data_IF_094691033647
#
_entry.id   IF_094691033647
#
_cell.length_a   1.000
_cell.length_b   1.000
_cell.length_c   1.000
_cell.angle_alpha   90.00
_cell.angle_beta   90.00
_cell.angle_gamma   90.00
#
_symmetry.space_group_name_H-M   'P 1'
#
loop_
_entity.id
_entity.type
_entity.pdbx_description
1 polymer ?
#
# COMPACT_ATOMS: atom_id res chain seq x y z
N UNK A 1 43.03 -3.85 -1.38
CA UNK A 1 42.40 -4.70 -0.06
C UNK A 1 41.13 -5.51 -0.73
N UNK A 2 40.51 -5.02 -1.64
CA UNK A 2 38.57 -5.20 -1.71
C UNK A 2 38.93 -6.89 -2.40
N UNK A 3 40.02 -7.09 -3.11
CA UNK A 3 40.25 -8.23 -4.24
C UNK A 3 40.63 -9.10 -3.17
N UNK A 4 40.77 -9.27 -1.97
CA UNK A 4 41.73 -10.69 -0.97
C UNK A 4 40.37 -11.04 -0.20
N UNK A 5 39.03 -11.00 -0.69
CA UNK A 5 38.68 -11.28 0.60
C UNK A 5 37.07 -12.55 0.06
N UNK A 6 37.17 -12.89 -1.32
CA UNK A 6 36.26 -13.88 -2.40
C UNK A 6 37.62 -14.90 -2.81
N UNK A 7 37.67 -15.67 -2.03
CA UNK A 7 38.58 -16.79 -2.09
C UNK A 7 37.91 -18.36 -2.81
N UNK A 8 38.15 -18.86 -3.33
CA UNK A 8 36.85 -20.11 -3.81
C UNK A 8 36.97 -21.50 -2.84
N UNK A 9 37.78 -21.03 -1.90
CA UNK A 9 37.99 -22.00 -0.49
C UNK A 9 37.04 -21.58 0.42
N UNK A 10 36.49 -20.64 0.79
CA UNK A 10 35.34 -19.97 1.68
C UNK A 10 34.17 -20.51 1.66
N UNK A 11 33.56 -20.97 2.89
CA UNK A 11 32.37 -21.37 3.42
C UNK A 11 31.02 -21.47 2.64
N UNK A 12 30.02 -21.28 2.04
CA UNK A 12 29.48 -21.20 1.16
C UNK A 12 28.54 -20.55 1.63
N UNK A 13 28.16 -20.08 3.01
CA UNK A 13 27.43 -18.93 3.71
C UNK A 13 28.56 -17.52 3.61
N UNK A 14 29.55 -17.28 3.52
CA UNK A 14 30.61 -16.70 3.06
C UNK A 14 30.75 -16.40 1.71
N UNK A 15 30.45 -16.95 0.65
CA UNK A 15 30.44 -17.12 -0.89
C UNK A 15 29.56 -15.53 -1.40
N UNK A 16 28.26 -16.09 -0.08
CA UNK A 16 27.13 -15.20 -0.66
C UNK A 16 27.18 -14.12 -0.26
N UNK A 17 27.94 -13.63 0.59
CA UNK A 17 28.42 -12.25 0.94
C UNK A 17 29.46 -11.28 -0.20
N UNK A 18 30.28 -12.07 -0.93
CA UNK A 18 30.85 -11.73 -1.89
C UNK A 18 29.84 -11.41 -3.58
N UNK A 19 28.42 -12.18 -3.69
CA UNK A 19 27.69 -11.80 -4.53
C UNK A 19 27.40 -10.48 -4.44
N UNK A 20 26.91 -9.49 -5.10
CA UNK A 20 26.05 -8.00 -5.29
C UNK A 20 25.04 -8.31 -5.34
N UNK A 21 24.18 -9.25 -5.05
CA UNK A 21 23.06 -10.02 -4.93
C UNK A 21 22.76 -9.40 -3.46
N UNK A 22 23.52 -10.04 -2.72
CA UNK A 22 23.25 -9.71 -1.09
C UNK A 22 23.00 -8.40 -1.01
N UNK A 23 24.03 -7.58 -1.13
CA UNK A 23 23.87 -6.00 -0.53
C UNK A 23 22.78 -5.78 -1.29
N UNK A 24 21.77 -5.60 -2.42
CA UNK A 24 20.77 -5.45 -2.49
C UNK A 24 19.95 -5.96 -2.14
N UNK A 25 19.64 -7.01 -1.68
CA UNK A 25 18.65 -7.80 -0.30
C UNK A 25 18.89 -7.18 0.70
N UNK A 26 19.70 -6.54 1.16
CA UNK A 26 20.11 -6.44 2.54
C UNK A 26 19.54 -5.26 2.57
N UNK A 27 19.85 -3.99 1.47
CA UNK A 27 19.24 -2.63 1.46
C UNK A 27 17.47 -2.64 1.31
N UNK A 28 17.06 -3.72 0.65
CA UNK A 28 15.64 -3.63 -0.03
C UNK A 28 15.02 -4.18 2.02
N UNK A 29 15.49 -4.99 2.66
CA UNK A 29 15.02 -5.51 3.55
C UNK A 29 14.98 -4.36 4.78
N UNK A 30 16.12 -4.02 4.64
CA UNK A 30 16.20 -2.74 5.95
C UNK A 30 15.13 -2.11 5.59
N UNK A 31 14.99 -1.40 4.04
CA UNK A 31 13.89 -0.48 3.24
C UNK A 31 12.39 -1.03 4.20
N UNK A 32 12.29 -1.82 3.74
CA UNK A 32 10.74 -3.16 3.73
C UNK A 32 10.80 -2.81 5.72
N UNK A 33 11.44 -3.52 6.33
CA UNK A 33 11.37 -3.31 7.26
C UNK A 33 11.13 -2.27 8.17
N UNK A 34 11.64 -0.82 7.91
CA UNK A 34 11.76 0.28 8.43
C UNK A 34 9.75 0.60 7.74
N UNK A 35 9.86 0.32 6.72
CA UNK A 35 8.35 0.56 6.43
C UNK A 35 7.31 -0.10 6.81
N UNK A 36 7.42 -1.54 6.53
CA UNK A 36 6.64 -1.88 7.79
C UNK A 36 6.23 -1.95 9.42
N UNK A 37 7.64 -1.25 10.00
CA UNK A 37 7.21 -0.72 11.61
C UNK A 37 6.77 0.33 11.54
N UNK A 38 6.52 1.28 11.09
CA UNK A 38 5.92 2.87 10.61
C UNK A 38 4.81 2.35 10.18
N UNK A 39 4.31 1.90 9.09
CA UNK A 39 3.05 1.42 8.98
C UNK A 39 2.29 0.74 10.33
N UNK A 40 2.58 -0.17 10.85
CA UNK A 40 2.29 -0.76 11.88
C UNK A 40 2.02 0.39 12.95
N UNK A 41 3.21 1.11 13.50
CA UNK A 41 3.41 2.27 14.40
C UNK A 41 1.84 2.89 14.10
N UNK A 42 1.88 3.41 12.99
CA UNK A 42 0.49 4.35 12.51
C UNK A 42 -0.88 3.77 12.49
N UNK A 43 -1.04 2.56 12.38
CA UNK A 43 -2.11 1.76 12.31
C UNK A 43 -2.25 2.01 14.36
N UNK A 44 -1.46 1.08 14.92
CA UNK A 44 -1.48 0.96 16.57
C UNK A 44 -1.86 2.77 16.66
N UNK A 45 -1.11 3.40 16.72
CA UNK A 45 -1.39 5.01 17.13
C UNK A 45 -2.85 5.61 16.64
N UNK A 46 -2.94 4.86 15.35
CA UNK A 46 -4.75 5.50 15.16
C UNK A 46 -5.72 4.75 15.63
N UNK A 47 -5.61 3.19 16.16
CA UNK A 47 -6.08 2.77 16.69
C UNK A 47 -6.69 3.11 17.79
N UNK A 48 -5.73 3.78 18.83
CA UNK A 48 -5.78 3.48 19.95
C UNK A 48 -6.35 5.33 20.20
N UNK A 49 -5.64 5.81 19.48
CA UNK A 49 -6.48 7.68 19.47
C UNK A 49 -7.86 7.20 19.11
N UNK A 50 -8.19 6.52 18.17
CA UNK A 50 -9.99 6.07 17.88
C UNK A 50 -10.64 5.68 19.15
N UNK A 51 -9.76 4.70 20.12
CA UNK A 51 -10.64 4.06 21.13
C UNK A 51 -10.44 5.31 22.45
N UNK A 52 -9.57 6.45 22.49
CA UNK A 52 -9.69 7.56 23.30
C UNK A 52 -10.77 8.29 22.94
N UNK A 53 -11.18 8.24 21.64
CA UNK A 53 -11.40 9.58 21.14
C UNK A 53 -13.27 9.32 21.14
N UNK A 54 -13.25 7.85 20.55
CA UNK A 54 -14.69 7.05 20.53
C UNK A 54 -15.32 6.85 22.29
N UNK A 55 -14.31 6.90 23.53
CA UNK A 55 -15.25 7.29 24.82
C UNK A 55 -16.04 8.64 24.90
N UNK A 56 -15.20 9.66 23.94
CA UNK A 56 -15.63 10.56 24.29
C UNK A 56 -16.71 11.68 23.31
N UNK A 57 -17.05 10.74 22.23
CA UNK A 57 -17.52 11.95 20.96
C UNK A 57 -18.35 10.64 20.34
N UNK A 58 -19.98 10.44 20.02
CA UNK A 58 -20.33 9.53 19.49
C UNK A 58 -20.77 10.84 17.74
N UNK A 59 -19.79 10.42 16.90
CA UNK A 59 -19.56 10.97 15.76
C UNK A 59 -19.48 9.93 14.74
N UNK A 60 -20.75 9.70 13.71
CA UNK A 60 -20.64 8.65 12.87
C UNK A 60 -19.79 8.99 11.72
N UNK A 61 -19.33 9.91 11.35
CA UNK A 61 -18.47 10.46 10.00
C UNK A 61 -17.04 10.36 10.03
N UNK A 62 -16.65 10.24 11.77
CA UNK A 62 -15.21 10.32 11.82
C UNK A 62 -14.75 8.80 11.48
N UNK A 63 -15.43 7.87 12.72
CA UNK A 63 -14.93 6.29 12.26
C UNK A 63 -15.20 5.54 10.96
N UNK A 64 -15.39 5.84 9.87
CA UNK A 64 -15.70 5.55 8.28
C UNK A 64 -14.38 6.03 8.11
N UNK A 65 -14.21 7.55 7.76
CA UNK A 65 -12.47 7.85 7.33
C UNK A 65 -11.51 6.99 8.54
N UNK A 66 -11.48 6.53 9.36
CA UNK A 66 -10.61 6.17 10.79
C UNK A 66 -10.77 4.76 9.92
N UNK A 67 -11.49 4.09 9.87
CA UNK A 67 -11.40 2.77 9.27
C UNK A 67 -11.49 2.56 7.92
N UNK A 68 -11.43 3.51 6.88
CA UNK A 68 -10.92 3.45 5.87
C UNK A 68 -9.36 3.43 5.59
N UNK A 69 -8.68 4.39 6.85
CA UNK A 69 -7.81 4.36 6.85
C UNK A 69 -6.64 3.25 8.04
N UNK A 70 -7.57 2.65 8.34
CA UNK A 70 -6.56 1.53 9.13
C UNK A 70 -6.86 0.40 8.16
N UNK A 71 -7.93 0.21 7.31
CA UNK A 71 -7.91 -0.72 5.90
C UNK A 71 -6.15 -0.69 5.30
N UNK A 72 -5.93 0.63 4.65
CA UNK A 72 -5.04 1.32 4.05
C UNK A 72 -3.87 0.96 4.85
N UNK A 73 -3.83 1.42 6.06
CA UNK A 73 -2.46 1.13 6.59
C UNK A 73 -1.91 -0.71 6.37
N UNK A 74 -3.04 -1.34 6.87
CA UNK A 74 -2.85 -2.71 7.00
C UNK A 74 -2.72 -2.91 5.88
N UNK A 75 -2.62 -2.51 4.26
CA UNK A 75 -2.65 -2.73 2.93
C UNK A 75 -1.05 -2.27 2.62
N UNK A 76 -0.66 -1.14 3.33
CA UNK A 76 0.49 -1.00 2.74
C UNK A 76 1.39 -1.87 4.30
N UNK A 77 0.85 -1.92 5.01
CA UNK A 77 1.90 -2.94 5.80
C UNK A 77 2.24 -4.42 5.26
N UNK A 78 0.99 -5.22 4.72
CA UNK A 78 0.80 -6.30 3.64
C UNK A 78 2.25 -5.75 3.00
N UNK A 79 2.02 -4.71 2.01
CA UNK A 79 2.86 -4.49 0.60
C UNK A 79 4.53 -4.69 1.38
N UNK A 80 4.64 -4.35 2.91
CA UNK A 80 5.61 -4.10 3.23
C UNK A 80 5.87 -5.99 3.88
N UNK A 81 5.32 -6.39 4.16
CA UNK A 81 5.36 -7.64 4.66
C UNK A 81 4.96 -8.53 3.46
N UNK A 82 4.91 -8.41 2.51
CA UNK A 82 5.14 -9.67 1.52
C UNK A 82 6.21 -9.78 0.85
N UNK A 83 7.20 -8.55 0.85
CA UNK A 83 8.51 -8.18 0.22
C UNK A 83 9.49 -9.61 0.64
N UNK A 84 9.11 -9.89 2.30
CA UNK A 84 9.83 -10.82 2.68
C UNK A 84 9.58 -11.96 1.91
N UNK A 85 8.62 -12.04 1.70
CA UNK A 85 8.25 -13.53 1.28
C UNK A 85 8.90 -13.51 -0.29
N UNK A 86 9.47 -12.48 -1.04
CA UNK A 86 10.12 -12.78 -1.95
C UNK A 86 11.67 -12.91 -1.67
N UNK A 87 12.50 -12.08 -0.78
CA UNK A 87 13.30 -12.21 -0.28
C UNK A 87 13.95 -13.64 0.27
N UNK A 88 12.66 -14.19 1.17
CA UNK A 88 13.48 -15.23 1.66
C UNK A 88 12.79 -16.90 0.62
N UNK A 89 13.41 -17.50 0.21
CA UNK A 89 13.50 -18.37 -0.68
C UNK A 89 12.31 -19.80 0.46
N UNK A 90 11.29 -19.64 -0.23
CA UNK A 90 10.46 -20.51 0.32
C UNK A 90 9.86 -21.22 -0.69
N UNK A 91 9.40 -22.65 -0.16
CA UNK A 91 9.12 -24.02 -0.70
C UNK A 91 7.74 -23.81 -1.39
N UNK A 92 7.86 -24.78 -2.53
CA UNK A 92 6.75 -24.43 -4.03
C UNK A 92 5.15 -24.29 -3.87
N UNK A 93 4.82 -24.51 -2.60
CA UNK A 93 3.53 -24.22 -1.77
C UNK A 93 2.89 -22.86 -1.81
N UNK A 94 3.94 -22.24 -1.31
CA UNK A 94 3.84 -20.47 -1.30
C UNK A 94 4.20 -19.86 -2.34
N UNK A 95 4.40 -20.11 -3.84
CA UNK A 95 4.02 -19.13 -4.79
C UNK A 95 3.33 -18.92 -5.28
N UNK A 96 2.03 -19.41 -4.78
CA UNK A 96 0.69 -18.55 -5.91
C UNK A 96 0.33 -18.12 -4.23
N UNK A 97 0.38 -18.24 -3.59
CA UNK A 97 -0.34 -17.29 -2.37
C UNK A 97 0.29 -15.88 -2.50
N UNK A 98 2.03 -15.93 -3.00
CA UNK A 98 2.58 -14.22 -3.51
C UNK A 98 1.85 -13.65 -4.11
N UNK A 99 1.50 -14.34 -4.83
CA UNK A 99 0.47 -13.58 -6.70
C UNK A 99 -1.09 -13.37 -5.70
N UNK A 100 -1.39 -14.14 -5.58
CA UNK A 100 -2.63 -13.42 -4.54
C UNK A 100 -2.90 -12.52 -3.76
N UNK A 101 -2.02 -12.66 -2.80
CA UNK A 101 -1.37 -11.24 -1.66
C UNK A 101 -1.05 -10.00 -2.64
N UNK A 102 -0.25 -10.15 -3.37
CA UNK A 102 0.16 -9.18 -4.24
C UNK A 102 -1.20 -8.33 -4.74
N UNK A 103 -1.95 -9.07 -5.40
CA UNK A 103 -3.20 -8.40 -6.38
C UNK A 103 -4.44 -8.12 -5.20
N UNK A 104 -4.17 -8.71 -3.78
CA UNK A 104 -5.03 -8.67 -2.46
C UNK A 104 -4.95 -7.16 -1.83
N UNK A 105 -3.73 -6.77 -1.82
CA UNK A 105 -3.29 -5.95 -0.92
C UNK A 105 -3.26 -4.44 -1.83
N UNK A 106 -2.89 -4.50 -3.13
CA UNK A 106 -2.90 -3.70 -4.04
C UNK A 106 -4.58 -2.83 -4.13
N UNK A 107 -4.95 -4.11 -4.48
CA UNK A 107 -6.65 -3.83 -4.64
C UNK A 107 -7.07 -2.71 -3.57
N UNK A 108 -7.01 -2.87 -2.12
CA UNK A 108 -7.10 -2.55 -0.67
C UNK A 108 -6.43 -1.26 -0.76
N UNK A 109 -5.03 -1.23 -0.68
CA UNK A 109 -4.84 0.10 -1.31
C UNK A 109 -5.76 1.37 -2.52
N UNK A 110 -5.82 0.52 -3.46
CA UNK A 110 -6.55 1.49 -4.24
C UNK A 110 -7.85 1.95 -4.12
N UNK A 111 -8.56 0.91 -3.29
CA UNK A 111 -10.05 0.88 -2.91
C UNK A 111 -10.16 1.62 -1.87
N UNK A 112 -8.99 2.35 -1.08
CA UNK A 112 -9.03 3.08 0.12
C UNK A 112 -9.00 4.12 -0.38
N UNK A 113 -8.37 4.94 -1.65
CA UNK A 113 -7.38 5.95 -2.24
C UNK A 113 -8.79 6.38 -3.15
N UNK A 114 -9.17 5.37 -3.76
CA UNK A 114 -10.25 5.91 -4.97
C UNK A 114 -11.95 6.40 -3.84
N UNK A 115 -12.37 5.14 -2.85
CA UNK A 115 -13.37 6.16 -1.72
C UNK A 115 -12.74 7.04 -1.29
N UNK A 116 -11.32 7.44 -0.93
CA UNK A 116 -11.18 9.19 -0.49
C UNK A 116 -11.14 10.30 -1.40
N UNK A 117 -10.94 9.50 -2.79
CA UNK A 117 -11.41 10.27 -4.05
C UNK A 117 -12.94 10.86 -3.93
N UNK A 118 -13.32 9.81 -3.98
CA UNK A 118 -14.64 10.14 -4.29
C UNK A 118 -15.77 10.48 -3.04
N UNK A 119 -15.01 10.90 -1.60
CA UNK A 119 -15.67 11.47 -0.34
C UNK A 119 -15.13 12.85 -0.29
N UNK A 120 -13.89 13.30 -1.03
CA UNK A 120 -13.51 14.86 -1.73
C UNK A 120 -14.12 15.28 -2.81
N UNK A 121 -14.90 14.28 -3.94
CA UNK A 121 -15.34 14.98 -4.91
C UNK A 121 -17.55 15.30 -4.22
N UNK A 122 -17.32 15.00 -3.00
CA UNK A 122 -18.43 15.17 -2.84
C UNK A 122 -19.97 14.13 -3.27
N UNK A 123 -19.05 12.43 -3.27
CA UNK A 123 -20.35 11.75 -3.60
C UNK A 123 -21.51 11.24 -2.84
N UNK A 124 -22.81 11.08 -2.69
CA UNK A 124 -23.51 10.96 -1.73
C UNK A 124 -23.21 9.38 -1.20
N UNK A 125 -22.53 8.48 -2.12
CA UNK A 125 -22.16 6.53 -1.49
C UNK A 125 -21.04 6.91 -0.32
N UNK A 126 -20.35 8.47 -0.29
CA UNK A 126 -19.21 8.12 0.73
C UNK A 126 -19.95 9.01 1.76
N UNK A 127 -21.39 9.03 2.34
CA UNK A 127 -21.51 9.70 3.37
C UNK A 127 -21.92 8.75 4.56
N UNK A 128 -21.44 9.29 5.60
CA UNK A 128 -21.62 8.42 6.90
C UNK A 128 -20.36 6.88 6.53
N UNK A 129 -21.13 5.76 6.68
CA UNK A 129 -19.91 4.65 6.71
C UNK A 129 -19.89 4.50 5.66
N UNK A 130 -20.49 5.39 4.15
CA UNK A 130 -20.70 4.76 2.91
C UNK A 130 -18.83 4.64 2.09
N UNK A 131 -17.68 5.67 2.68
CA UNK A 131 -16.36 5.82 2.51
C UNK A 131 -15.56 4.63 2.89
N UNK A 132 -16.00 3.68 3.63
CA UNK A 132 -15.48 2.06 4.27
C UNK A 132 -16.19 1.26 3.36
N UNK A 133 -17.53 1.44 3.38
CA UNK A 133 -18.46 0.35 2.24
C UNK A 133 -17.82 0.10 1.39
N UNK A 134 -18.11 1.53 0.42
CA UNK A 134 -16.83 1.52 -0.70
C UNK A 134 -15.80 1.06 -1.11
N UNK A 135 -15.10 1.35 0.24
CA UNK A 135 -13.62 0.66 -0.23
C UNK A 135 -13.70 -0.63 0.07
N UNK A 136 -14.27 -1.21 0.83
CA UNK A 136 -14.97 -2.72 1.28
C UNK A 136 -15.52 -3.52 0.19
N UNK A 137 -16.71 -3.32 -0.40
CA UNK A 137 -16.80 -3.58 -1.78
C UNK A 137 -16.12 -3.46 -2.89
N UNK A 138 -15.34 -2.69 -3.14
CA UNK A 138 -14.31 -2.79 -4.52
C UNK A 138 -13.05 -3.87 -4.00
N UNK A 139 -12.30 -3.78 -3.10
CA UNK A 139 -11.37 -5.09 -1.99
C UNK A 139 -12.33 -6.37 -2.44
N UNK A 140 -13.15 -6.41 -2.33
CA UNK A 140 -14.19 -7.79 -1.97
C UNK A 140 -14.34 -8.59 -3.55
N UNK A 141 -14.22 -7.86 -4.87
CA UNK A 141 -14.44 -8.29 -5.97
C UNK A 141 -13.20 -8.52 -6.51
N UNK A 142 -11.77 -8.12 -5.96
CA UNK A 142 -10.27 -8.89 -6.56
C UNK A 142 -10.52 -9.99 -5.74
N UNK A 143 -10.54 -9.97 -4.51
CA UNK A 143 -10.87 -11.17 -3.67
C UNK A 143 -11.49 -12.40 -4.08
N UNK A 144 -12.56 -12.31 -4.70
CA UNK A 144 -13.42 -13.30 -5.41
C UNK A 144 -12.64 -13.46 -7.07
N UNK A 145 -11.96 -12.78 -7.77
CA UNK A 145 -11.71 -12.38 -9.03
C UNK A 145 -10.17 -13.75 -8.23
N UNK A 146 -8.93 -13.40 -7.33
CA UNK A 146 -8.18 -13.64 -7.10
C UNK A 146 -8.09 -14.96 -6.23
N UNK A 147 -9.04 -15.51 -5.66
CA UNK A 147 -9.63 -16.35 -5.13
C UNK A 147 -10.21 -18.01 -6.36
N UNK A 148 -11.10 -17.41 -7.52
CA UNK A 148 -11.22 -18.23 -8.64
C UNK A 148 -9.72 -18.40 -9.42
N UNK A 149 -9.30 -17.72 -9.29
CA UNK A 149 -7.78 -17.76 -10.15
C UNK A 149 -6.53 -18.80 -9.50
N UNK A 150 -7.31 -18.87 -7.98
CA UNK A 150 -6.22 -19.42 -7.38
C UNK A 150 -6.61 -20.56 -7.09
N UNK A 151 -8.05 -21.01 -7.07
CA UNK A 151 -8.95 -22.31 -7.25
C UNK A 151 -8.56 -22.84 -8.48
N UNK A 152 -8.64 -22.74 -9.72
CA UNK A 152 -8.07 -23.18 -10.85
C UNK A 152 -6.76 -23.63 -10.94
N UNK A 153 -5.88 -22.42 -10.84
CA UNK A 153 -4.27 -23.41 -10.88
C UNK A 153 -4.15 -24.17 -10.02
N UNK A 154 -4.31 -24.27 -8.48
CA UNK A 154 -4.33 -25.50 -8.06
C UNK A 154 -5.36 -26.72 -8.21
N UNK A 155 -6.30 -26.67 -8.62
CA UNK A 155 -7.36 -27.77 -8.57
C UNK A 155 -6.71 -28.06 -9.61
N UNK A 156 -6.69 -27.66 -10.46
CA UNK A 156 -6.62 -27.95 -12.16
C UNK A 156 -5.63 -28.00 -12.96
N UNK A 157 -4.49 -27.33 -12.88
CA UNK A 157 -3.56 -27.54 -13.49
C UNK A 157 -2.17 -28.36 -12.66
N UNK A 158 -2.33 -28.41 -10.90
CA UNK A 158 -1.43 -28.95 -10.55
C UNK A 158 0.34 -28.93 -10.34
N UNK A 159 0.04 -27.35 -11.64
CA UNK A 159 1.70 -26.65 -11.56
C UNK A 159 1.75 -25.33 -10.66
N UNK A 160 1.95 -25.69 -9.26
CA UNK A 160 1.67 -24.20 -8.46
C UNK A 160 2.79 -23.33 -8.16
N UNK A 161 4.01 -23.69 -9.31
CA UNK A 161 5.02 -21.95 -9.88
C UNK A 161 5.14 -22.11 -11.21
N UNK A 162 4.14 -22.60 -12.02
CA UNK A 162 4.52 -22.66 -13.74
C UNK A 162 3.26 -21.31 -14.05
N UNK A 163 2.99 -20.61 -14.14
CA UNK A 163 2.59 -19.43 -14.74
C UNK A 163 3.11 -18.37 -15.24
N UNK A 164 2.36 -18.27 -16.57
CA UNK A 164 2.81 -17.00 -18.08
C UNK A 164 2.10 -15.71 -16.99
N UNK A 165 3.53 -14.81 -17.29
CA UNK A 165 3.77 -13.22 -16.97
C UNK A 165 2.34 -12.70 -17.56
N UNK A 166 1.83 -12.98 -18.54
CA UNK A 166 0.67 -12.19 -19.17
C UNK A 166 -0.57 -12.72 -18.15
N UNK A 167 -0.64 -13.96 -17.50
CA UNK A 167 -1.75 -14.54 -16.91
C UNK A 167 -1.67 -13.79 -15.62
N UNK A 168 -0.49 -13.52 -14.92
CA UNK A 168 -0.42 -12.31 -14.02
C UNK A 168 -0.73 -11.11 -14.11
N UNK A 169 -0.60 -10.74 -15.30
CA UNK A 169 -0.90 -9.33 -15.38
C UNK A 169 -2.50 -9.30 -15.89
N UNK A 170 -3.15 -10.01 -16.68
CA UNK A 170 -4.40 -10.31 -17.05
C UNK A 170 -5.25 -10.66 -14.87
N UNK A 171 -4.64 -11.36 -14.12
CA UNK A 171 -5.05 -11.16 -12.77
C UNK A 171 -5.01 -9.37 -12.29
N UNK A 172 -4.16 -9.14 -12.54
CA UNK A 172 -4.18 -7.40 -11.97
C UNK A 172 -5.10 -6.26 -12.58
N UNK A 173 -5.20 -7.02 -13.89
CA UNK A 173 -5.97 -5.99 -14.59
C UNK A 173 -6.94 -5.21 -13.70
N UNK A 174 -8.19 -5.62 -12.73
CA UNK A 174 -8.89 -4.98 -12.16
C UNK A 174 -8.23 -3.86 -11.02
N UNK A 175 -7.52 -4.29 -10.60
CA UNK A 175 -6.16 -3.19 -9.58
C UNK A 175 -5.75 -2.23 -10.80
N UNK A 176 -5.55 -2.60 -12.05
CA UNK A 176 -4.86 -1.29 -12.84
C UNK A 176 -6.52 -0.68 -13.39
N UNK A 177 -7.31 -1.11 -13.14
CA UNK A 177 -8.58 -0.42 -13.36
C UNK A 177 -9.08 0.83 -12.05
N UNK A 178 -8.57 0.29 -11.09
CA UNK A 178 -9.02 0.84 -10.15
C UNK A 178 -7.90 2.01 -9.63
N UNK A 179 -6.44 1.71 -9.95
CA UNK A 179 -5.31 2.72 -9.92
C UNK A 179 -5.87 3.80 -10.89
N UNK A 180 -6.40 3.11 -12.77
CA UNK A 180 -6.34 4.56 -13.60
C UNK A 180 -7.90 5.05 -13.14
N UNK A 181 -9.30 4.46 -12.43
CA UNK A 181 -9.80 5.40 -11.77
C UNK A 181 -9.69 6.53 -10.85
N UNK A 182 -8.68 6.15 -9.76
CA UNK A 182 -8.21 6.99 -8.47
C UNK A 182 -7.62 8.07 -9.51
N UNK A 183 -6.83 7.87 -10.25
CA UNK A 183 -5.56 8.97 -11.14
C UNK A 183 -7.07 9.88 -11.88
N UNK A 184 -7.64 9.55 -12.28
CA UNK A 184 -8.72 10.41 -13.03
C UNK A 184 -9.51 11.14 -11.99
N UNK A 185 -10.08 10.99 -11.28
CA UNK A 185 -10.78 11.24 -10.23
C UNK A 185 -9.34 12.13 -9.31
N UNK A 186 -8.34 11.98 -9.17
CA UNK A 186 -7.69 12.62 -8.77
C UNK A 186 -6.75 13.87 -9.50
N UNK A 187 -6.73 13.61 -10.80
CA UNK A 187 -6.59 15.04 -11.33
C UNK A 187 -7.64 15.46 -11.57
N UNK A 188 -8.73 15.12 -12.04
CA UNK A 188 -10.07 16.26 -11.86
C UNK A 188 -10.05 16.87 -10.56
N UNK A 189 -9.57 16.38 -9.45
CA UNK A 189 -9.90 17.47 -8.06
C UNK A 189 -8.53 18.65 -8.02
N UNK A 190 -7.61 18.12 -8.65
CA UNK A 190 -6.63 19.16 -8.99
C UNK A 190 -6.78 20.18 -10.06
N UNK A 191 -7.38 19.66 -11.21
CA UNK A 191 -7.84 20.52 -12.24
C UNK A 191 -8.52 21.78 -11.32
N UNK A 192 -9.59 21.11 -10.88
CA UNK A 192 -10.90 21.98 -9.94
C UNK A 192 -10.07 22.99 -9.26
N UNK A 193 -9.43 22.35 -8.50
CA UNK A 193 -8.11 23.37 -7.06
C UNK A 193 -7.76 24.30 -7.53
N UNK A 194 -6.96 24.23 -9.02
CA UNK A 194 -5.78 25.01 -9.84
C UNK A 194 -6.69 26.09 -10.03
N UNK A 195 -7.92 25.54 -11.01
CA UNK A 195 -8.67 27.09 -11.97
C UNK A 195 -9.35 27.57 -10.37
N UNK A 196 -9.77 27.13 -9.51
CA UNK A 196 -10.09 28.07 -8.07
C UNK A 196 -8.94 28.74 -7.26
N UNK A 197 -8.01 28.47 -7.54
CA UNK A 197 -6.85 29.13 -6.49
C UNK A 197 -6.89 30.33 -7.64
N UNK A 198 -6.56 30.22 -8.99
CA UNK A 198 -6.81 31.37 -9.66
C UNK A 198 -7.84 32.59 -9.96
N UNK A 199 -8.78 32.13 -8.89
CA UNK A 199 -9.78 33.42 -9.05
C UNK A 199 -10.43 33.68 -7.65
N UNK A 200 -9.77 33.03 -6.03
CA UNK A 200 -10.04 33.12 -4.99
C UNK A 200 -9.11 33.55 -4.37
N UNK A 201 -9.16 34.22 -3.26
CA UNK A 201 -8.01 34.69 -2.06
C UNK A 201 -9.14 33.85 -1.14
N UNK A 202 -8.69 32.37 -0.81
CA UNK A 202 -9.39 31.69 0.22
C UNK A 202 -9.08 31.22 1.74
N UNK A 203 -9.45 31.38 2.82
CA UNK A 203 -9.06 31.47 3.82
C UNK A 203 -8.45 30.00 4.34
N UNK A 204 -7.84 29.55 5.67
CA UNK A 204 -6.73 28.70 5.83
C UNK A 204 -6.97 27.60 5.85
N UNK A 205 -8.95 27.26 6.25
CA UNK A 205 -9.53 25.78 6.03
C UNK A 205 -9.27 25.38 5.08
N UNK A 206 -9.27 25.94 3.49
CA UNK A 206 -9.33 25.37 2.20
C UNK A 206 -7.62 24.88 1.84
N UNK A 207 -6.84 25.47 2.58
CA UNK A 207 -5.81 25.52 1.98
C UNK A 207 -5.03 24.23 2.52
N UNK A 208 -5.36 23.78 3.54
CA UNK A 208 -5.28 22.07 3.82
C UNK A 208 -5.77 21.02 3.44
N UNK A 209 -7.00 21.25 3.14
CA UNK A 209 -7.72 20.23 2.42
C UNK A 209 -7.44 20.27 0.44
N UNK A 210 -6.96 21.44 0.11
CA UNK A 210 -5.82 21.14 -0.96
C UNK A 210 -4.72 20.18 -0.96
N UNK A 211 -4.01 20.85 -0.38
CA UNK A 211 -3.01 20.23 -0.08
C UNK A 211 -3.08 18.88 0.26
N UNK A 212 -4.11 17.93 0.34
CA UNK A 212 -4.31 16.47 0.73
C UNK A 212 -4.33 16.30 -0.37
N UNK A 213 -5.55 17.28 -1.49
CA UNK A 213 -5.84 16.46 -2.54
C UNK A 213 -4.71 16.33 -3.55
N UNK A 214 -3.96 17.29 -3.40
CA UNK A 214 -2.88 17.58 -4.08
C UNK A 214 -1.08 16.14 -3.91
N UNK A 215 -1.29 15.92 -3.10
CA UNK A 215 -0.73 14.93 -2.05
C UNK A 215 -0.97 13.51 -2.26
N UNK A 216 -2.50 13.36 -2.61
CA UNK A 216 -2.85 11.65 -3.22
C UNK A 216 -2.83 11.89 -4.39
N UNK A 217 -2.76 12.66 -5.48
CA UNK A 217 -2.49 12.63 -6.99
C UNK A 217 -1.18 12.80 -7.18
N UNK A 218 -0.37 13.39 -6.45
CA UNK A 218 1.19 12.88 -6.27
C UNK A 218 1.61 11.70 -6.19
N UNK A 219 0.83 10.99 -5.13
CA UNK A 219 1.15 9.25 -4.62
C UNK A 219 0.39 8.43 -6.45
N UNK A 220 -0.76 9.07 -6.39
CA UNK A 220 -1.51 8.31 -7.47
C UNK A 220 -0.84 8.32 -8.58
N UNK A 221 0.18 9.29 -8.99
CA UNK A 221 0.87 9.50 -10.09
C UNK A 221 2.26 8.59 -9.84
N UNK A 222 2.60 8.43 -9.13
CA UNK A 222 4.12 8.50 -8.59
C UNK A 222 3.71 6.71 -8.67
N UNK A 223 2.75 5.98 -8.06
CA UNK A 223 1.90 4.97 -8.04
C UNK A 223 1.64 4.66 -9.45
N UNK A 224 1.48 4.96 -10.38
CA UNK A 224 1.02 4.72 -12.17
C UNK A 224 2.05 4.69 -12.72
N UNK A 225 2.86 5.61 -11.87
CA UNK A 225 4.90 5.19 -12.98
C UNK A 225 4.94 4.17 -12.43
N UNK A 226 5.18 3.48 -11.28
CA UNK A 226 5.75 2.55 -10.78
C UNK A 226 5.29 1.15 -11.56
N UNK A 227 4.02 1.13 -11.54
CA UNK A 227 3.08 0.16 -12.07
C UNK A 227 3.31 0.12 -13.73
N UNK A 228 3.81 0.85 -14.40
CA UNK A 228 3.60 0.81 -15.60
C UNK A 228 5.37 0.38 -16.03
N UNK A 229 6.22 1.26 -15.05
CA UNK A 229 7.66 1.11 -15.61
C UNK A 229 7.83 -0.46 -15.03
N UNK A 230 7.27 -1.12 -14.36
CA UNK A 230 7.05 -2.43 -14.09
C UNK A 230 6.72 -3.66 -14.75
N UNK A 231 5.48 -3.58 -15.41
CA UNK A 231 4.52 -4.03 -16.36
C UNK A 231 5.40 -4.21 -17.54
N UNK A 232 6.27 -2.86 -17.92
CA UNK A 232 7.02 -2.88 -19.12
C UNK A 232 8.49 -3.52 -18.67
N UNK A 233 8.59 -3.97 -17.83
CA UNK A 233 10.04 -4.30 -17.36
C UNK A 233 10.02 -5.73 -17.95
N UNK A 234 8.73 -6.08 -16.78
CA UNK A 234 8.15 -7.79 -17.06
C UNK A 234 7.72 -8.05 -18.77
N UNK A 235 7.10 -7.39 -19.41
CA UNK A 235 6.91 -7.83 -20.86
C UNK A 235 7.21 -8.08 -21.54
N UNK A 236 8.68 -6.68 -21.85
CA UNK A 236 9.79 -6.30 -22.55
C UNK A 236 11.12 -7.05 -22.05
N UNK A 237 11.58 -6.38 -20.82
CA UNK A 237 12.75 -6.73 -20.08
C UNK A 237 12.91 -7.82 -20.01
N UNK A 238 12.23 -8.94 -19.89
CA UNK A 238 12.25 -10.50 -19.76
C UNK A 238 12.53 -11.01 -21.48
N UNK A 239 12.13 -10.86 -22.24
CA UNK A 239 12.36 -11.06 -23.96
C UNK A 239 13.95 -10.57 -24.16
N UNK A 240 14.33 -9.66 -24.05
CA UNK A 240 15.74 -9.32 -24.36
C UNK A 240 16.92 -9.83 -23.85
N UNK A 241 16.69 -10.29 -22.48
CA UNK A 241 17.85 -10.38 -21.45
C UNK A 241 17.94 -11.91 -21.41
N UNK A 242 17.06 -12.41 -21.72
CA UNK A 242 16.99 -14.38 -21.36
C UNK A 242 17.55 -14.81 -20.21
N UNK A 243 17.39 -13.93 -19.08
CA UNK A 243 17.78 -14.81 -17.56
C UNK A 243 16.96 -14.76 -16.70
N UNK A 244 15.65 -15.91 -17.74
CA UNK A 244 14.72 -16.14 -16.45
C UNK A 244 14.93 -17.59 -15.85
N UNK A 245 14.86 -17.68 -14.15
CA UNK A 245 13.46 -16.77 -14.06
C UNK A 245 13.90 -15.66 -12.78
N UNK A 246 15.55 -15.55 -12.74
CA UNK A 246 16.61 -14.85 -11.83
C UNK A 246 16.04 -13.35 -11.54
N UNK A 247 15.29 -12.53 -12.03
CA UNK A 247 14.95 -11.62 -12.22
C UNK A 247 13.81 -10.71 -11.85
N UNK A 248 12.56 -11.64 -11.98
CA UNK A 248 11.44 -11.78 -11.87
C UNK A 248 11.23 -11.24 -10.18
N UNK A 249 12.00 -12.18 -9.55
CA UNK A 249 11.77 -12.08 -7.60
C UNK A 249 12.32 -10.22 -7.33
N UNK A 250 13.25 -9.84 -7.57
CA UNK A 250 13.92 -8.52 -6.97
C UNK A 250 13.35 -7.34 -7.74
N UNK A 251 12.89 -7.67 -9.23
CA UNK A 251 12.24 -6.54 -9.87
C UNK A 251 10.81 -6.17 -8.82
N UNK A 252 9.95 -7.42 -8.86
CA UNK A 252 8.73 -7.02 -8.02
C UNK A 252 9.13 -6.66 -6.38
N UNK A 253 9.99 -7.45 -6.20
CA UNK A 253 10.15 -6.44 -4.24
C UNK A 253 10.54 -5.14 -4.69
N UNK A 254 11.43 -4.65 -5.12
CA UNK A 254 11.95 -3.15 -5.34
C UNK A 254 10.66 -2.19 -6.20
N UNK A 255 10.01 -2.73 -6.89
CA UNK A 255 7.93 -2.14 -6.89
C UNK A 255 7.56 -2.15 -5.87
N UNK A 256 7.27 -3.26 -5.17
CA UNK A 256 6.58 -3.18 -3.63
C UNK A 256 7.07 -2.08 -2.82
N UNK A 257 8.28 -2.14 -2.11
CA UNK A 257 9.16 -1.56 -1.64
C UNK A 257 8.79 0.09 -1.89
N UNK A 258 8.64 0.47 -3.42
CA UNK A 258 8.85 1.82 -3.81
C UNK A 258 7.35 2.57 -3.41
N UNK A 259 6.48 1.21 -4.07
CA UNK A 259 4.96 2.11 -3.85
C UNK A 259 4.76 1.91 -2.47
N UNK A 260 5.16 0.51 -1.46
CA UNK A 260 4.76 1.18 -0.14
C UNK A 260 5.12 2.79 0.37
N UNK A 261 6.76 2.94 0.27
CA UNK A 261 7.11 4.00 0.47
C UNK A 261 6.20 5.27 0.22
N UNK A 262 5.60 5.03 -1.28
CA UNK A 262 4.89 6.26 -2.13
C UNK A 262 3.96 6.29 -1.20
N UNK A 263 2.89 5.53 -1.07
CA UNK A 263 1.63 5.20 -0.28
C UNK A 263 1.97 5.71 1.20
N UNK A 264 2.42 5.28 2.28
CA UNK A 264 2.92 5.51 3.26
C UNK A 264 3.58 6.86 3.58
N UNK A 265 4.34 7.57 2.45
CA UNK A 265 4.70 9.14 2.78
C UNK A 265 3.38 9.64 2.02
N UNK A 266 2.87 9.40 1.31
CA UNK A 266 1.74 10.79 0.18
C UNK A 266 0.55 10.50 1.11
N UNK A 267 -0.01 9.50 1.13
CA UNK A 267 -0.88 9.49 1.95
C UNK A 267 -1.33 9.07 3.84
N UNK A 268 -0.69 7.87 4.16
CA UNK A 268 -0.64 7.58 4.91
C UNK A 268 -0.55 8.61 6.48
N UNK A 269 0.81 9.17 6.46
CA UNK A 269 1.98 10.33 7.38
C UNK A 269 0.59 10.92 7.10
N UNK A 270 0.53 11.62 6.23
CA UNK A 270 -0.26 12.62 5.92
C UNK A 270 -2.30 13.37 6.11
N UNK A 271 -2.17 11.95 6.28
CA UNK A 271 -3.85 11.87 6.86
C UNK A 271 -3.65 11.61 8.42
N UNK A 272 -2.55 11.02 9.14
CA UNK A 272 -2.68 10.60 10.09
C UNK A 272 -2.30 11.74 11.09
N UNK A 273 -1.35 12.62 10.26
CA UNK A 273 -0.95 14.13 10.67
C UNK A 273 -1.94 14.76 11.25
N UNK A 274 -2.92 14.86 10.07
CA UNK A 274 -4.20 15.27 9.75
C UNK A 274 -5.58 15.22 10.72
N UNK A 275 -5.57 14.41 10.58
CA UNK A 275 -6.29 13.09 12.07
C UNK A 275 -6.36 13.80 13.00
N UNK A 276 -4.67 13.40 13.76
CA UNK A 276 -4.20 14.27 15.09
C UNK A 276 -4.83 15.53 15.28
N UNK A 277 -3.93 16.52 14.11
CA UNK A 277 -4.19 18.17 14.88
C UNK A 277 -5.59 18.38 14.45
N UNK A 278 -6.38 17.70 14.08
CA UNK A 278 -7.81 18.31 14.20
C UNK A 278 -8.18 18.02 15.64
N UNK A 279 -8.23 17.28 16.15
CA UNK A 279 -8.13 16.73 18.15
C UNK A 279 -7.55 17.30 18.67
N UNK A 280 -6.85 18.01 18.39
CA UNK A 280 -6.02 19.20 19.56
C UNK A 280 -5.04 17.96 19.95
N UNK A 281 -4.13 18.53 21.25
CA UNK A 281 -3.29 18.00 21.72
C UNK A 281 -3.59 16.35 22.15
N UNK A 282 -2.77 14.90 22.38
CA UNK A 282 -3.29 14.29 22.80
C UNK A 282 -3.14 14.04 24.48
N UNK A 283 -4.56 13.81 25.16
CA UNK A 283 -3.91 14.35 26.58
C UNK A 283 -2.91 12.46 27.17
N UNK A 284 -2.28 12.92 28.08
CA UNK A 284 -1.52 12.04 28.74
C UNK A 284 -1.90 10.76 28.97
N UNK A 285 -1.55 9.72 28.94
CA UNK A 285 -1.90 8.64 29.09
C UNK A 285 -2.20 8.21 30.73
N UNK A 286 -2.05 8.88 31.21
CA UNK A 286 -2.49 8.95 32.89
C UNK A 286 -3.82 9.18 33.06
N UNK A 287 -4.30 10.45 32.22
CA UNK A 287 -5.58 10.72 31.89
C UNK A 287 -6.96 9.72 31.69
N UNK A 288 -6.56 9.16 30.59
CA UNK A 288 -7.09 8.08 29.76
C UNK A 288 -7.86 6.90 31.34
N UNK A 289 -6.39 6.63 31.54
CA UNK A 289 -6.98 5.35 33.10
C UNK A 289 -7.61 6.06 33.72
N UNK A 290 -7.39 7.39 34.19
CA UNK A 290 -8.19 7.90 35.49
C UNK A 290 -9.54 7.92 35.74
N UNK A 291 -10.08 7.91 34.49
CA UNK A 291 -11.46 8.27 33.63
C UNK A 291 -12.26 6.81 33.71
N UNK A 292 -11.69 5.71 33.38
CA UNK A 292 -12.20 4.58 34.05
C UNK A 292 -12.29 3.59 34.52
N UNK A 293 -11.58 4.42 35.92
CA UNK A 293 -11.88 4.10 36.96
C UNK A 293 -12.79 5.06 37.81
N UNK A 294 -13.72 6.46 37.16
CA UNK A 294 -14.75 6.75 37.93
C UNK A 294 -16.14 6.69 37.31
N UNK A 295 -16.17 5.87 36.16
CA UNK A 295 -17.59 4.96 35.57
C UNK A 295 -17.94 3.64 36.11
N UNK A 296 -17.32 3.01 37.39
CA UNK A 296 -17.83 2.16 38.30
C UNK A 296 -18.19 2.42 39.47
#
# INVERSE_FOLDING_TARGET
LYDLCCDPGLDPVYQYLCDRRAAWGIVLEMLATSGFLLSLGLLTGLIIWSMCLCAKIKSSSIGSTVACMSMFLLATAGIFAITFAFIIQLTPQTCPTRLFLFGVLFSLAFSCLLARCLALLGFAATRGWGEFGVALGLFVVQVIIATQWLIIVLVRDRKPCEYSQEEFVMLLIYVLCLLAMSLVMSLNLMCRSCITYSYSYSGPSNQHANFQAMLLAVTLILSASIWLVWIVMLTRGNLEIGKRPVWDDPVLSIALVSNGWVFLMGHGLSQVAFLSSRAGPAPTPTLCLRRASHDC
#
